data_IF_996071754535
#
_entry.id   IF_996071754535
#
_cell.length_a   1.000
_cell.length_b   1.000
_cell.length_c   1.000
_cell.angle_alpha   90.00
_cell.angle_beta   90.00
_cell.angle_gamma   90.00
#
_symmetry.space_group_name_H-M   'P 1'
#
loop_
_entity.id
_entity.type
_entity.pdbx_description
1 polymer ?
#
# COMPACT_ATOMS: atom_id res chain seq x y z
N UNK A 1 -3.91 28.39 15.02
CA UNK A 1 -3.78 27.55 14.02
C UNK A 1 -2.47 26.55 13.70
N UNK A 2 -2.25 25.65 13.92
CA UNK A 2 -0.78 24.92 13.96
C UNK A 2 -0.66 24.36 12.31
N UNK A 3 0.38 24.50 11.71
CA UNK A 3 0.57 23.73 10.10
C UNK A 3 1.52 22.75 10.76
N UNK A 4 0.67 21.52 10.48
CA UNK A 4 1.38 20.01 10.72
C UNK A 4 1.84 19.47 9.40
N UNK A 5 3.31 19.10 9.47
CA UNK A 5 3.52 18.84 8.05
C UNK A 5 4.28 17.04 8.44
N UNK A 6 3.52 16.40 7.84
CA UNK A 6 3.97 14.81 8.40
C UNK A 6 4.04 14.36 6.90
N UNK A 7 5.51 13.60 6.47
CA UNK A 7 5.83 13.27 5.64
C UNK A 7 5.44 11.85 5.44
N UNK A 8 4.29 11.51 4.61
CA UNK A 8 3.74 9.96 4.50
C UNK A 8 4.25 9.76 3.10
N UNK A 9 4.48 8.01 2.67
CA UNK A 9 4.91 7.57 1.47
C UNK A 9 3.42 7.09 1.22
N UNK A 10 3.41 7.43 0.06
CA UNK A 10 2.04 6.49 -0.45
C UNK A 10 2.30 5.79 -1.36
N UNK A 11 1.79 4.89 -1.68
CA UNK A 11 2.17 3.19 -2.67
C UNK A 11 0.52 3.31 -3.35
N UNK A 12 -0.10 3.26 -4.19
CA UNK A 12 -1.42 2.48 -4.57
C UNK A 12 -1.20 1.74 -5.56
N UNK A 13 -2.09 0.92 -5.63
CA UNK A 13 -1.92 -0.08 -6.39
C UNK A 13 -3.77 -0.53 -7.03
N UNK A 14 -3.65 -0.08 -8.02
CA UNK A 14 -4.64 -0.17 -8.55
C UNK A 14 -4.71 -1.84 -9.22
N UNK A 15 -5.86 -2.65 -8.86
CA UNK A 15 -6.15 -3.91 -9.44
C UNK A 15 -7.02 -3.20 -10.42
N UNK A 16 -6.53 -3.90 -11.70
CA UNK A 16 -7.38 -3.66 -12.66
C UNK A 16 -7.23 -4.89 -13.32
N UNK A 17 -8.79 -5.44 -14.19
CA UNK A 17 -8.89 -6.38 -14.94
C UNK A 17 -9.42 -5.77 -16.42
N UNK A 18 -8.71 -6.04 -17.15
CA UNK A 18 -8.18 -5.33 -18.56
C UNK A 18 -8.30 -4.09 -18.36
N UNK A 19 -8.96 -2.93 -18.80
CA UNK A 19 -9.28 -1.75 -18.56
C UNK A 19 -9.83 -0.96 -17.34
N UNK A 20 -10.74 -1.97 -17.02
CA UNK A 20 -11.18 -1.95 -15.40
C UNK A 20 -10.76 -1.90 -14.38
N UNK A 21 -10.90 -0.84 -13.64
CA UNK A 21 -10.24 -0.94 -12.18
C UNK A 21 -11.13 -1.51 -10.91
N UNK A 22 -11.40 -2.83 -10.89
CA UNK A 22 -12.10 -3.37 -9.94
C UNK A 22 -11.57 -3.38 -8.24
N UNK A 23 -10.57 -2.74 -8.06
CA UNK A 23 -10.30 -2.45 -6.54
C UNK A 23 -9.10 -1.52 -6.84
N UNK A 24 -8.50 -1.07 -5.72
CA UNK A 24 -7.67 -0.09 -5.11
C UNK A 24 -7.36 -0.33 -3.62
N UNK A 25 -6.31 -0.45 -3.38
CA UNK A 25 -5.21 -0.50 -2.27
C UNK A 25 -4.35 0.53 -2.45
N UNK A 26 -4.56 1.55 -1.41
CA UNK A 26 -3.66 2.50 -0.64
C UNK A 26 -2.90 2.46 0.18
N UNK A 27 -1.77 2.49 0.39
CA UNK A 27 -1.01 2.14 1.42
C UNK A 27 -0.24 3.46 1.71
N UNK A 28 0.12 4.33 2.64
CA UNK A 28 0.30 5.49 3.12
C UNK A 28 1.08 4.75 4.67
N UNK A 29 2.44 5.17 4.43
CA UNK A 29 3.48 5.02 5.08
C UNK A 29 3.75 5.56 5.77
N UNK A 30 3.73 6.04 7.09
CA UNK A 30 3.90 7.44 8.36
C UNK A 30 5.81 7.64 8.38
N UNK A 31 6.19 8.40 8.76
CA UNK A 31 7.71 8.72 9.32
C UNK A 31 7.85 7.97 10.22
N UNK A 32 7.01 7.56 11.07
CA UNK A 32 7.31 6.49 12.08
C UNK A 32 7.34 4.46 11.46
N UNK A 33 6.94 4.67 10.16
CA UNK A 33 7.16 3.29 9.91
C UNK A 33 5.95 3.12 10.09
N UNK A 34 4.55 3.09 9.93
CA UNK A 34 3.20 3.27 10.21
C UNK A 34 2.65 2.62 9.02
N UNK A 35 2.40 1.74 8.50
CA UNK A 35 1.65 1.51 7.24
C UNK A 35 0.05 1.80 7.91
N UNK A 36 -0.63 2.87 6.99
CA UNK A 36 -2.24 2.61 7.27
C UNK A 36 -2.63 1.82 5.70
N UNK A 37 -3.42 1.07 5.80
CA UNK A 37 -3.80 0.33 4.10
C UNK A 37 -5.18 0.83 4.22
N UNK A 38 -5.86 1.25 2.96
CA UNK A 38 -7.01 1.76 2.60
C UNK A 38 -7.38 0.91 1.83
N UNK A 39 -8.33 -0.12 1.46
CA UNK A 39 -9.27 -0.68 0.39
C UNK A 39 -10.69 -0.29 -0.55
N UNK A 40 -10.33 0.05 -1.35
CA UNK A 40 -11.63 0.61 -2.41
C UNK A 40 -11.88 -0.50 -2.98
N UNK A 41 -13.06 -1.22 -2.58
CA UNK A 41 -13.96 -2.08 -3.91
C UNK A 41 -14.77 -1.52 -4.73
N UNK A 42 -14.82 -1.40 -6.32
CA UNK A 42 -14.77 -0.86 -7.04
C UNK A 42 -16.51 -1.95 -7.70
N UNK A 43 -15.48 -2.56 -8.40
CA UNK A 43 -17.06 -3.27 -8.80
C UNK A 43 -16.63 -5.38 -8.25
N UNK A 44 -17.78 -5.64 -7.21
CA UNK A 44 -17.69 -6.79 -6.52
C UNK A 44 -18.03 -7.89 -7.54
N UNK A 45 -18.52 -7.74 -8.50
CA UNK A 45 -19.11 -9.15 -9.36
C UNK A 45 -17.80 -9.29 -10.23
N UNK A 46 -16.91 -8.26 -10.95
CA UNK A 46 -16.06 -8.84 -11.76
C UNK A 46 -14.99 -8.98 -11.02
N UNK A 47 -14.78 -8.61 -9.60
CA UNK A 47 -13.66 -9.14 -8.36
C UNK A 47 -14.22 -10.93 -8.01
N UNK A 48 -16.10 -11.06 -8.30
CA UNK A 48 -15.88 -12.28 -7.96
C UNK A 48 -15.82 -13.31 -8.98
N UNK A 49 -15.96 -12.66 -10.18
CA UNK A 49 -15.31 -13.49 -11.62
C UNK A 49 -14.01 -13.78 -11.85
N UNK A 50 -12.95 -12.67 -11.07
CA UNK A 50 -11.58 -12.99 -11.68
C UNK A 50 -11.02 -13.08 -10.22
N UNK A 51 -11.35 -13.96 -9.76
CA UNK A 51 -10.75 -13.81 -7.97
C UNK A 51 -9.36 -14.34 -8.10
N UNK A 52 -9.15 -15.34 -8.91
CA UNK A 52 -7.64 -15.94 -9.02
C UNK A 52 -6.35 -14.96 -9.51
N UNK A 53 -7.04 -13.65 -10.14
CA UNK A 53 -6.25 -12.67 -10.88
C UNK A 53 -6.16 -11.79 -9.82
N UNK A 54 -7.26 -11.64 -9.59
CA UNK A 54 -7.26 -10.12 -8.04
C UNK A 54 -6.40 -10.76 -6.80
N UNK A 55 -5.89 -12.23 -6.15
CA UNK A 55 -5.65 -13.06 -5.91
C UNK A 55 -3.88 -12.80 -5.55
N UNK A 56 -3.43 -13.06 -6.85
CA UNK A 56 -2.10 -12.65 -7.21
C UNK A 56 -1.57 -11.40 -7.24
N UNK A 57 -2.79 -10.38 -7.97
CA UNK A 57 -2.42 -9.27 -7.77
C UNK A 57 -2.04 -8.26 -6.38
N UNK A 58 -3.01 -8.88 -6.07
CA UNK A 58 -2.90 -8.22 -4.45
C UNK A 58 -1.80 -9.33 -3.54
N UNK A 59 -1.03 -10.23 -3.97
CA UNK A 59 0.22 -10.91 -3.37
C UNK A 59 0.60 -9.66 -3.78
N UNK A 60 1.41 -9.49 -5.18
CA UNK A 60 2.14 -8.69 -5.56
C UNK A 60 2.45 -7.15 -4.73
N UNK A 61 0.91 -6.96 -4.53
CA UNK A 61 1.02 -5.26 -4.25
C UNK A 61 1.19 -5.78 -2.66
N UNK A 62 0.67 -6.57 -1.77
CA UNK A 62 0.90 -7.14 -0.61
C UNK A 62 2.94 -7.05 -0.48
N UNK A 63 3.37 -7.73 -1.46
CA UNK A 63 4.82 -8.43 -1.14
C UNK A 63 5.98 -7.13 -1.48
N UNK A 64 5.11 -6.19 -2.64
CA UNK A 64 6.09 -4.63 -2.69
C UNK A 64 5.38 -3.75 -1.61
N UNK A 65 4.46 -4.01 -0.54
CA UNK A 65 4.38 -3.15 0.71
C UNK A 65 5.24 -3.32 1.16
N UNK A 66 5.53 -4.85 1.88
CA UNK A 66 5.79 -5.36 2.63
C UNK A 66 7.82 -5.07 2.81
N UNK A 67 8.17 -5.10 1.40
CA UNK A 67 9.13 -4.81 1.11
C UNK A 67 9.69 -3.41 1.17
N UNK A 68 8.83 -2.32 0.97
CA UNK A 68 8.48 -0.88 1.17
C UNK A 68 8.72 -0.54 2.46
N UNK A 69 8.13 -1.06 3.58
CA UNK A 69 7.73 -0.97 5.05
C UNK A 69 9.28 -1.46 5.59
N UNK A 70 9.77 -2.91 5.57
CA UNK A 70 11.25 -3.09 5.68
C UNK A 70 12.00 -1.99 4.83
N UNK A 71 11.85 -1.42 4.19
CA UNK A 71 13.16 -0.78 3.80
C UNK A 71 13.43 0.89 4.48
N UNK A 72 11.80 0.98 4.59
CA UNK A 72 11.79 2.57 5.60
C UNK A 72 11.85 2.41 6.93
N UNK A 73 11.90 0.74 7.61
CA UNK A 73 11.99 0.51 8.89
C UNK A 73 13.29 0.37 9.20
N UNK A 74 14.19 -0.50 8.21
CA UNK A 74 15.32 0.12 8.42
C UNK A 74 15.89 1.08 8.07
N UNK A 75 15.54 2.09 7.33
CA UNK A 75 16.10 3.52 7.16
C UNK A 75 16.39 3.83 8.60
N UNK A 76 14.85 3.92 9.25
CA UNK A 76 14.62 4.40 10.54
C UNK A 76 15.36 3.85 11.52
N UNK A 77 15.46 2.25 11.65
CA UNK A 77 16.69 1.78 12.94
C UNK A 77 17.75 1.65 12.54
N UNK A 78 18.74 1.98 11.32
CA UNK A 78 19.78 3.17 10.70
C UNK A 78 19.87 4.44 11.72
N UNK A 79 19.25 4.78 11.50
CA UNK A 79 18.70 6.58 11.60
C UNK A 79 19.00 6.93 13.22
N UNK A 80 18.29 5.37 13.59
CA UNK A 80 18.50 5.44 15.37
C UNK A 80 19.13 4.79 15.92
N UNK A 81 19.90 3.73 15.58
CA UNK A 81 20.85 3.34 15.74
C UNK A 81 22.52 4.55 15.77
N UNK A 82 22.09 5.82 14.92
CA UNK A 82 23.56 6.87 15.30
C UNK A 82 23.32 7.52 15.70
N UNK A 83 22.62 7.78 16.81
CA UNK A 83 21.84 9.18 18.17
C UNK A 83 21.93 8.13 19.23
#
# INVERSE_FOLDING_TARGET
MALEITKTTRLVGNLKIGDEVVKQYTVDVDEHGVSTVSEFLYHSELYAEHRLEMRNQEKLFRDKRYELEDAVLAEIESNKKEQ
#
